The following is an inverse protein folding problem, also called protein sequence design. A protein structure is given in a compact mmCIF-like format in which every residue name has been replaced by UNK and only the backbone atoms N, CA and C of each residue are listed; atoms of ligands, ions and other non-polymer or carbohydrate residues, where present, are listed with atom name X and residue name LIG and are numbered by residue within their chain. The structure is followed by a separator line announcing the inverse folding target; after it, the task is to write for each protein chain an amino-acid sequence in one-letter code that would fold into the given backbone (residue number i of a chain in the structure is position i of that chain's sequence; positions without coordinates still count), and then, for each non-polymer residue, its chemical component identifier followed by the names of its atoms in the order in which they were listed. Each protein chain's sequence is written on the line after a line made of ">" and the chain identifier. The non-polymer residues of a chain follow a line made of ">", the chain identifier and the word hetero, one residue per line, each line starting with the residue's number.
data_IF_221435459549
#
_entry.id   IF_221435459549
#
_cell.length_a   1.000
_cell.length_b   1.000
_cell.length_c   1.000
_cell.angle_alpha   90.00
_cell.angle_beta   90.00
_cell.angle_gamma   90.00
#
_symmetry.space_group_name_H-M   'P 1'
#
loop_
_entity.id
_entity.type
_entity.pdbx_description
1 polymer ?
#
# COMPACT_ATOMS: atom_id res chain seq x y z
N UNK A 1 54.92 52.21 -41.93
CA UNK A 1 55.00 53.56 -42.50
C UNK A 1 53.78 53.58 -43.06
N UNK A 2 53.92 55.22 -43.24
CA UNK A 2 52.05 55.37 -44.28
C UNK A 2 52.15 55.56 -45.65
N UNK A 3 50.94 55.15 -46.46
CA UNK A 3 50.82 55.65 -48.09
C UNK A 3 49.18 56.23 -47.70
N UNK A 4 48.95 56.79 -48.41
CA UNK A 4 47.47 57.43 -48.39
C UNK A 4 47.06 57.64 -49.59
N UNK A 5 45.59 57.84 -49.62
CA UNK A 5 44.94 57.92 -50.66
C UNK A 5 44.48 57.04 -51.67
N UNK A 6 42.94 56.78 -52.51
CA UNK A 6 42.31 58.06 -52.37
C UNK A 6 40.77 58.15 -52.46
N UNK A 7 40.10 58.93 -52.04
CA UNK A 7 38.73 58.94 -52.13
C UNK A 7 38.37 59.55 -53.58
N UNK A 8 37.30 59.12 -54.35
CA UNK A 8 36.55 59.30 -54.58
C UNK A 8 34.99 58.69 -54.57
N UNK A 9 33.82 58.63 -54.67
CA UNK A 9 32.81 59.62 -55.38
C UNK A 9 32.92 58.36 -56.48
N UNK A 10 31.82 57.60 -57.31
CA UNK A 10 30.49 58.42 -57.52
C UNK A 10 29.56 57.67 -56.29
N UNK A 11 28.42 58.20 -56.06
CA UNK A 11 26.72 57.65 -55.84
C UNK A 11 25.82 57.69 -57.01
N UNK A 12 25.66 56.07 -57.16
CA UNK A 12 24.24 56.11 -58.37
C UNK A 12 23.42 55.58 -57.17
N UNK A 13 21.93 56.16 -56.90
CA UNK A 13 21.19 55.65 -56.08
C UNK A 13 20.13 54.79 -56.52
N UNK A 14 19.97 54.30 -57.37
CA UNK A 14 19.63 52.97 -57.96
C UNK A 14 19.80 51.58 -57.65
N UNK A 15 19.91 50.81 -57.16
CA UNK A 15 20.16 49.25 -56.85
C UNK A 15 19.28 48.75 -55.53
N UNK A 16 19.29 49.32 -54.48
CA UNK A 16 18.43 49.25 -53.42
C UNK A 16 16.91 48.72 -53.46
N UNK A 17 16.45 47.61 -54.26
CA UNK A 17 15.23 47.09 -54.19
C UNK A 17 14.98 46.49 -53.06
N UNK A 18 14.44 46.30 -52.33
CA UNK A 18 14.35 45.91 -51.11
C UNK A 18 13.75 44.38 -51.01
N UNK A 19 14.04 43.17 -51.65
CA UNK A 19 14.15 41.90 -51.94
C UNK A 19 14.21 41.25 -50.63
N UNK A 20 12.64 41.61 -49.75
CA UNK A 20 12.53 40.82 -48.11
C UNK A 20 12.37 39.82 -48.85
N UNK A 21 12.95 39.03 -48.91
CA UNK A 21 12.82 37.39 -49.05
C UNK A 21 11.30 37.03 -48.91
N UNK A 22 10.32 36.66 -49.26
CA UNK A 22 8.53 36.32 -48.45
C UNK A 22 9.14 35.32 -48.44
N UNK A 23 8.34 35.27 -46.25
CA UNK A 23 9.43 34.10 -45.73
C UNK A 23 8.26 33.08 -46.33
N UNK A 24 8.85 31.63 -46.35
CA UNK A 24 8.37 30.28 -47.15
C UNK A 24 6.85 30.48 -46.72
N UNK A 25 5.77 30.30 -45.85
CA UNK A 25 4.70 30.94 -45.09
C UNK A 25 4.10 31.57 -46.24
N UNK A 26 4.16 32.86 -46.25
CA UNK A 26 3.70 33.71 -47.64
C UNK A 26 4.23 33.16 -48.79
N UNK A 27 5.01 32.93 -49.00
CA UNK A 27 5.73 32.33 -50.69
C UNK A 27 4.22 31.07 -50.98
N UNK A 28 3.93 30.26 -49.99
CA UNK A 28 3.51 29.07 -49.96
C UNK A 28 1.73 29.58 -50.56
N UNK A 29 1.76 30.69 -49.24
CA UNK A 29 0.17 31.48 -49.03
C UNK A 29 -0.03 32.19 -50.32
N UNK A 30 0.87 32.77 -51.11
CA UNK A 30 0.82 33.25 -52.48
C UNK A 30 0.64 32.78 -53.83
N UNK A 31 1.26 30.88 -53.63
CA UNK A 31 1.11 30.32 -54.70
C UNK A 31 -0.63 29.45 -53.93
N UNK A 32 -0.86 29.28 -53.00
CA UNK A 32 -2.32 28.68 -52.49
C UNK A 32 -3.22 29.24 -53.64
N UNK A 33 -3.34 30.83 -53.24
CA UNK A 33 -4.61 31.83 -53.54
C UNK A 33 -4.30 32.24 -55.05
N UNK A 34 -3.25 31.19 -56.00
CA UNK A 34 -3.07 31.47 -57.25
C UNK A 34 -3.39 30.32 -58.34
N UNK A 35 -4.23 29.22 -57.57
CA UNK A 35 -4.74 27.94 -57.75
C UNK A 35 -5.98 28.22 -58.59
N UNK A 36 -6.21 27.99 -59.86
CA UNK A 36 -7.85 27.89 -60.06
C UNK A 36 -8.88 26.99 -59.87
N UNK A 37 -9.01 26.97 -58.77
CA UNK A 37 -10.23 26.36 -58.59
C UNK A 37 -11.14 25.72 -59.14
N UNK A 38 -11.69 26.15 -60.15
CA UNK A 38 -12.65 25.78 -61.22
C UNK A 38 -12.35 24.66 -61.91
N UNK A 39 -10.68 24.47 -62.16
CA UNK A 39 -10.14 23.04 -62.75
C UNK A 39 -10.98 22.24 -61.71
N UNK A 40 -11.18 20.86 -62.28
CA UNK A 40 -11.79 19.59 -61.15
C UNK A 40 -10.42 18.99 -61.10
N UNK A 41 -9.25 18.99 -62.28
CA UNK A 41 -7.49 18.51 -61.88
C UNK A 41 -7.22 19.25 -60.44
N UNK A 42 -7.36 20.85 -60.66
CA UNK A 42 -7.12 21.27 -59.10
C UNK A 42 -7.64 20.68 -58.15
N UNK A 43 -8.87 20.84 -57.57
CA UNK A 43 -9.90 19.93 -56.79
C UNK A 43 -9.15 18.56 -56.65
N UNK A 44 -9.45 17.55 -57.66
CA UNK A 44 -8.78 16.68 -56.82
C UNK A 44 -7.66 15.95 -56.62
N UNK A 45 -6.26 16.94 -56.58
CA UNK A 45 -5.12 17.12 -56.44
C UNK A 45 -5.55 17.40 -54.78
N UNK A 46 -5.95 18.48 -54.38
CA UNK A 46 -6.06 18.82 -53.47
C UNK A 46 -7.18 17.56 -52.59
N UNK A 47 -7.99 17.11 -52.72
CA UNK A 47 -8.76 15.88 -52.20
C UNK A 47 -7.69 14.79 -52.28
N UNK A 48 -6.74 14.73 -52.83
CA UNK A 48 -5.91 13.52 -52.74
C UNK A 48 -5.43 14.10 -51.87
N UNK A 49 -4.10 15.33 -51.84
CA UNK A 49 -3.15 15.62 -51.10
C UNK A 49 -3.92 15.74 -49.70
N UNK A 50 -5.23 16.21 -49.13
CA UNK A 50 -5.63 16.04 -47.99
C UNK A 50 -6.19 14.92 -47.84
N UNK A 51 -6.37 13.68 -48.42
CA UNK A 51 -6.85 12.28 -48.02
C UNK A 51 -5.20 11.46 -47.74
N UNK A 52 -4.06 11.87 -48.47
CA UNK A 52 -3.08 11.09 -47.61
C UNK A 52 -2.13 12.00 -46.45
N UNK A 53 -2.77 13.23 -46.55
CA UNK A 53 -2.07 14.06 -45.33
C UNK A 53 -2.86 13.70 -43.95
N UNK A 54 -4.40 13.22 -43.99
CA UNK A 54 -4.90 12.60 -43.25
C UNK A 54 -4.47 11.70 -42.52
N UNK A 55 -4.57 10.97 -43.79
CA UNK A 55 -4.16 9.41 -43.62
C UNK A 55 -2.56 9.10 -42.81
N UNK A 56 -1.82 9.91 -43.31
CA UNK A 56 -0.17 9.99 -42.65
C UNK A 56 -0.54 11.12 -41.01
N UNK A 57 -1.27 11.55 -41.23
CA UNK A 57 -1.33 12.73 -39.58
C UNK A 57 -2.19 11.26 -38.58
N UNK A 58 -3.70 10.78 -39.49
CA UNK A 58 -4.33 10.00 -38.11
C UNK A 58 -3.54 9.14 -38.18
N UNK A 59 -3.15 7.85 -39.59
CA UNK A 59 -2.42 6.97 -38.90
C UNK A 59 -1.82 6.83 -38.31
N UNK A 60 -0.45 7.53 -38.75
CA UNK A 60 0.94 7.93 -37.95
C UNK A 60 0.56 8.08 -36.31
N UNK A 61 -0.34 9.12 -36.21
CA UNK A 61 -1.08 9.37 -34.98
C UNK A 61 -1.45 8.63 -33.98
N UNK A 62 -2.20 7.55 -34.81
CA UNK A 62 -2.61 6.26 -34.19
C UNK A 62 -1.22 4.99 -33.60
N UNK A 63 -0.23 4.90 -34.66
CA UNK A 63 0.74 3.98 -34.27
C UNK A 63 1.59 4.58 -33.32
N UNK A 64 1.74 5.51 -33.26
CA UNK A 64 2.70 6.53 -31.58
C UNK A 64 1.85 6.25 -30.53
N UNK A 65 0.26 6.40 -30.47
CA UNK A 65 -0.62 6.45 -29.56
C UNK A 65 -0.49 5.21 -29.14
N UNK A 66 -0.52 3.68 -29.75
CA UNK A 66 -0.59 2.37 -29.63
C UNK A 66 0.80 1.78 -29.37
N UNK A 67 1.67 2.44 -29.66
CA UNK A 67 3.11 2.56 -29.29
C UNK A 67 3.49 2.82 -27.94
N UNK A 68 3.09 3.99 -27.85
CA UNK A 68 2.90 4.84 -26.31
C UNK A 68 2.14 4.39 -25.45
N UNK A 69 1.02 3.28 -25.65
CA UNK A 69 0.65 2.40 -24.45
C UNK A 69 0.76 0.82 -24.43
N UNK A 70 2.40 0.80 -25.39
CA UNK A 70 2.45 -0.55 -25.21
C UNK A 70 3.24 -1.25 -23.72
N UNK A 71 3.12 -2.19 -23.01
CA UNK A 71 4.07 -2.24 -21.95
C UNK A 71 5.14 -2.60 -22.21
N UNK A 72 5.54 -2.65 -23.48
CA UNK A 72 6.84 -2.90 -23.95
C UNK A 72 7.63 -1.24 -24.32
N UNK A 73 6.93 0.17 -24.08
CA UNK A 73 7.07 1.22 -24.27
C UNK A 73 7.65 1.56 -22.96
N UNK A 74 6.46 1.22 -21.65
CA UNK A 74 6.59 1.60 -20.18
C UNK A 74 7.87 0.66 -19.93
N UNK A 75 8.35 -0.44 -20.17
CA UNK A 75 9.60 -0.98 -19.82
C UNK A 75 10.77 -0.52 -20.52
N UNK A 76 10.57 0.26 -21.33
CA UNK A 76 11.93 0.59 -21.94
C UNK A 76 12.51 1.86 -20.96
N UNK A 77 11.93 2.45 -20.18
CA UNK A 77 12.18 3.52 -18.79
C UNK A 77 12.79 2.12 -17.71
N UNK A 78 14.21 2.67 -17.25
CA UNK A 78 14.47 1.28 -16.26
C UNK A 78 14.10 1.61 -15.00
N UNK A 79 13.14 2.80 -14.21
CA UNK A 79 12.95 3.12 -13.60
C UNK A 79 11.54 2.13 -13.38
N UNK A 80 10.88 1.96 -14.70
CA UNK A 80 9.66 0.90 -14.49
C UNK A 80 9.76 -0.99 -14.46
N UNK A 81 11.00 -0.98 -14.26
CA UNK A 81 11.69 -2.47 -14.14
C UNK A 81 10.82 -3.11 -12.95
N UNK A 82 10.18 -2.78 -11.51
CA UNK A 82 9.30 -3.45 -10.44
C UNK A 82 8.26 -3.75 -11.14
N UNK A 83 7.75 -2.43 -11.86
CA UNK A 83 6.51 -2.56 -12.05
C UNK A 83 6.15 -3.42 -13.57
N UNK A 84 7.12 -3.29 -14.01
CA UNK A 84 7.18 -4.55 -15.48
C UNK A 84 7.35 -5.74 -15.29
N UNK A 85 8.28 -5.92 -14.23
CA UNK A 85 8.45 -7.21 -13.47
C UNK A 85 7.07 -7.95 -12.91
N UNK A 86 6.35 -7.17 -12.06
CA UNK A 86 5.57 -7.62 -11.37
C UNK A 86 4.26 -7.82 -12.13
N UNK A 87 4.11 -6.99 -13.48
CA UNK A 87 2.92 -6.99 -14.46
C UNK A 87 3.26 -8.59 -15.01
N UNK A 88 4.52 -8.65 -15.56
CA UNK A 88 4.79 -10.09 -16.65
C UNK A 88 4.13 -11.19 -15.32
N UNK A 89 4.34 -11.29 -14.33
CA UNK A 89 4.50 -12.21 -13.40
C UNK A 89 3.43 -12.45 -12.73
N UNK A 90 2.00 -11.38 -13.30
CA UNK A 90 0.72 -11.35 -12.70
C UNK A 90 -0.11 -11.81 -13.64
N UNK A 91 -1.32 -12.31 -13.08
CA UNK A 91 -2.43 -12.53 -14.02
C UNK A 91 -3.21 -11.74 -15.24
N UNK A 92 -2.19 -10.34 -15.20
CA UNK A 92 -2.73 -9.41 -15.91
C UNK A 92 -1.87 -9.18 -17.09
N UNK A 93 -1.08 -10.08 -17.24
CA UNK A 93 -0.24 -9.90 -18.49
C UNK A 93 -0.37 -10.27 -19.82
N UNK A 94 -1.53 -10.38 -19.82
CA UNK A 94 -2.03 -9.97 -21.39
C UNK A 94 -2.72 -8.76 -22.18
N UNK A 95 -2.74 -7.91 -21.12
CA UNK A 95 -3.20 -6.51 -21.66
C UNK A 95 -2.20 -5.56 -21.33
N UNK A 96 -2.75 -4.65 -21.95
CA UNK A 96 -1.63 -3.08 -22.09
C UNK A 96 -1.73 -2.46 -20.62
N UNK A 97 -0.47 -1.79 -20.12
CA UNK A 97 -0.81 -1.18 -18.73
C UNK A 97 -1.88 0.12 -18.95
N UNK A 98 -2.00 0.94 -19.98
CA UNK A 98 -3.03 1.60 -19.82
C UNK A 98 -4.74 1.15 -19.91
N UNK A 99 -5.03 0.14 -19.96
CA UNK A 99 -5.81 -0.15 -19.82
C UNK A 99 -6.27 -0.61 -18.21
N UNK A 100 -5.64 -0.38 -17.39
CA UNK A 100 -5.82 0.27 -15.77
C UNK A 100 -5.44 1.34 -15.35
N UNK A 101 -4.44 1.76 -15.70
CA UNK A 101 -3.94 3.34 -15.58
C UNK A 101 -4.62 4.36 -15.94
N UNK A 102 -5.27 4.33 -17.16
CA UNK A 102 -5.58 5.11 -17.57
C UNK A 102 -7.09 4.81 -18.08
N UNK A 103 -7.77 5.96 -17.44
CA UNK A 103 -9.56 5.64 -18.02
C UNK A 103 -10.11 5.41 -18.85
N UNK A 104 -11.17 4.72 -19.34
CA UNK A 104 -11.77 4.46 -20.46
C UNK A 104 -11.52 6.06 -21.43
N UNK A 105 -11.97 5.96 -22.38
CA UNK A 105 -12.21 7.36 -23.04
C UNK A 105 -11.15 7.91 -24.40
N UNK A 106 -11.09 7.72 -25.23
CA UNK A 106 -10.33 9.54 -25.90
C UNK A 106 -9.88 10.61 -25.09
N UNK A 107 -10.69 11.31 -24.78
CA UNK A 107 -10.29 12.48 -23.88
C UNK A 107 -9.41 12.48 -22.80
N UNK A 108 -9.71 10.78 -22.37
CA UNK A 108 -9.42 10.79 -20.61
C UNK A 108 -7.86 10.25 -20.87
N UNK A 109 -7.60 9.78 -22.26
CA UNK A 109 -6.07 9.34 -22.61
C UNK A 109 -5.03 10.44 -23.22
N UNK A 110 -5.68 11.22 -23.97
CA UNK A 110 -5.13 12.30 -24.65
C UNK A 110 -4.50 12.94 -23.03
N UNK A 111 -5.85 13.13 -21.88
CA UNK A 111 -5.19 13.99 -21.15
C UNK A 111 -4.13 13.52 -19.79
N UNK A 112 -4.35 12.40 -19.53
CA UNK A 112 -3.44 11.61 -18.88
C UNK A 112 -1.81 11.49 -19.59
N UNK A 113 -1.48 11.43 -21.19
CA UNK A 113 -0.86 11.68 -21.75
C UNK A 113 0.13 12.86 -21.69
N UNK A 114 -0.84 13.68 -21.54
CA UNK A 114 -0.18 15.25 -21.26
C UNK A 114 0.01 15.38 -19.92
N UNK A 115 -0.65 14.78 -18.76
CA UNK A 115 0.01 14.56 -17.57
C UNK A 115 1.57 13.98 -17.53
N UNK A 116 1.47 12.75 -18.16
CA UNK A 116 2.85 11.98 -17.89
C UNK A 116 4.10 12.35 -19.06
N UNK A 117 3.68 13.80 -18.78
CA UNK A 117 4.98 14.45 -19.32
C UNK A 117 6.09 14.82 -18.39
N UNK A 118 5.16 14.77 -17.44
CA UNK A 118 5.67 14.93 -15.52
C UNK A 118 7.18 13.58 -16.06
N UNK A 119 6.61 12.39 -15.82
CA UNK A 119 7.59 11.61 -16.02
C UNK A 119 8.28 11.43 -17.36
N UNK A 120 8.47 11.51 -17.93
CA UNK A 120 9.46 11.86 -18.59
C UNK A 120 10.74 13.24 -18.29
N UNK A 121 10.05 14.47 -17.53
CA UNK A 121 10.96 15.02 -16.69
C UNK A 121 11.72 14.61 -15.61
N UNK A 122 11.01 14.06 -15.11
CA UNK A 122 12.04 13.04 -14.30
C UNK A 122 12.79 12.07 -14.48
N UNK A 123 12.77 10.84 -15.49
CA UNK A 123 13.37 10.42 -16.17
C UNK A 123 14.95 11.25 -16.25
N UNK A 124 14.75 12.52 -16.82
CA UNK A 124 15.93 13.36 -17.27
C UNK A 124 16.29 14.20 -15.61
N UNK A 125 15.65 14.72 -15.09
CA UNK A 125 16.34 15.14 -13.76
C UNK A 125 16.47 14.55 -12.49
N UNK A 126 16.34 13.33 -12.36
CA UNK A 126 16.33 12.63 -10.86
C UNK A 126 14.73 11.78 -11.14
N UNK A 127 14.57 10.40 -10.81
CA UNK A 127 13.47 9.71 -10.63
C UNK A 127 13.15 9.80 -9.12
N UNK A 128 11.69 10.46 -8.62
CA UNK A 128 11.52 10.09 -7.10
C UNK A 128 12.15 9.09 -6.55
N UNK A 129 12.02 8.80 -4.97
CA UNK A 129 12.90 7.60 -4.18
C UNK A 129 11.76 6.61 -4.61
N UNK A 130 10.73 7.27 -4.38
CA UNK A 130 9.50 5.41 -4.34
C UNK A 130 8.38 6.29 -5.58
N UNK A 131 8.11 5.34 -6.52
CA UNK A 131 7.31 5.15 -7.48
C UNK A 131 5.93 4.77 -6.76
N UNK A 132 4.77 5.60 -6.59
CA UNK A 132 3.47 5.74 -6.14
C UNK A 132 2.49 5.71 -7.08
N UNK A 133 1.42 5.68 -7.35
CA UNK A 133 0.08 6.16 -7.86
C UNK A 133 -0.87 7.41 -6.92
N UNK A 134 -0.57 8.48 -7.58
CA UNK A 134 -1.52 10.07 -7.01
C UNK A 134 -2.86 9.70 -6.70
N UNK A 135 -3.10 10.20 -5.69
CA UNK A 135 -4.83 10.56 -5.53
C UNK A 135 -5.26 10.72 -6.97
N UNK A 136 -5.20 11.54 -7.77
CA UNK A 136 -5.66 11.67 -9.38
C UNK A 136 -5.49 10.57 -10.68
N UNK A 137 -4.73 9.96 -10.36
CA UNK A 137 -4.34 8.57 -11.02
C UNK A 137 -4.49 7.35 -10.15
N UNK A 138 -5.07 7.13 -9.34
CA UNK A 138 -5.91 6.23 -9.07
C UNK A 138 -6.66 4.86 -10.03
N UNK A 139 -6.20 3.75 -9.74
CA UNK A 139 -7.21 2.96 -10.88
C UNK A 139 -8.78 3.09 -10.83
N UNK A 140 -9.53 3.45 -11.94
CA UNK A 140 -10.84 3.39 -11.83
C UNK A 140 -11.62 2.24 -11.77
N UNK A 141 -12.57 2.08 -11.29
CA UNK A 141 -13.50 1.40 -11.79
C UNK A 141 -14.04 1.09 -12.49
N UNK A 142 -14.26 1.57 -13.50
CA UNK A 142 -14.65 1.69 -15.17
C UNK A 142 -13.24 0.80 -15.52
N UNK A 143 -12.06 0.84 -15.60
CA UNK A 143 -10.79 0.44 -16.27
C UNK A 143 -11.72 -1.21 -15.62
N UNK A 144 -11.94 -1.52 -14.33
CA UNK A 144 -11.53 -2.94 -14.26
C UNK A 144 -13.08 -3.99 -14.58
N UNK A 145 -14.13 -2.53 -14.56
CA UNK A 145 -15.86 -3.46 -15.52
C UNK A 145 -15.62 -3.35 -17.09
N UNK A 146 -14.40 -3.25 -17.89
CA UNK A 146 -14.57 -3.67 -18.92
C UNK A 146 -14.18 -5.03 -18.84
N UNK A 147 -13.70 -5.34 -17.96
CA UNK A 147 -13.57 -7.28 -18.32
C UNK A 147 -14.19 -8.02 -16.96
N UNK A 148 -14.46 -7.33 -15.89
CA UNK A 148 -15.68 -7.85 -14.29
C UNK A 148 -16.68 -7.23 -14.31
N UNK A 149 -17.63 -8.32 -14.35
CA UNK A 149 -18.98 -7.82 -14.27
C UNK A 149 -19.40 -8.03 -12.52
N UNK A 150 -19.81 -6.93 -12.29
CA UNK A 150 -20.22 -6.26 -11.39
C UNK A 150 -21.58 -7.63 -10.14
N UNK A 151 -21.92 -8.31 -11.14
CA UNK A 151 -22.79 -9.73 -10.55
C UNK A 151 -22.01 -10.42 -10.03
N UNK A 152 -20.83 -10.74 -9.52
CA UNK A 152 -19.68 -11.65 -8.96
C UNK A 152 -20.58 -12.16 -7.08
N UNK A 153 -21.14 -13.15 -6.68
CA UNK A 153 -21.16 -13.31 -5.59
C UNK A 153 -19.94 -14.14 -4.66
N UNK A 154 -18.75 -14.62 -5.38
CA UNK A 154 -17.46 -15.31 -4.86
C UNK A 154 -16.74 -14.93 -5.11
N UNK A 155 -15.83 -14.87 -4.21
CA UNK A 155 -14.22 -14.04 -4.53
C UNK A 155 -13.58 -15.77 -5.18
N UNK A 156 -12.15 -15.61 -5.50
CA UNK A 156 -11.13 -16.11 -5.70
C UNK A 156 -10.89 -16.69 -4.71
N UNK A 157 -11.20 -16.86 -3.66
CA UNK A 157 -10.85 -17.27 -2.22
C UNK A 157 -11.81 -18.64 -2.29
N UNK A 158 -12.88 -18.46 -2.90
CA UNK A 158 -14.03 -19.89 -2.61
C UNK A 158 -14.54 -19.42 -0.93
N UNK A 159 -14.13 -19.21 -0.20
CA UNK A 159 -14.55 -19.22 1.15
C UNK A 159 -15.30 -17.70 1.28
N UNK A 160 -14.71 -16.55 0.78
CA UNK A 160 -15.60 -15.28 1.45
C UNK A 160 -16.82 -14.81 0.37
N UNK A 161 -17.64 -14.42 1.06
CA UNK A 161 -19.17 -13.67 0.47
C UNK A 161 -18.92 -12.40 0.40
N UNK A 162 -18.44 -11.87 -0.77
CA UNK A 162 -18.73 -10.66 -1.22
C UNK A 162 -19.69 -10.40 -2.44
N UNK A 163 -20.79 -9.57 -1.63
CA UNK A 163 -21.46 -8.63 -2.76
C UNK A 163 -21.03 -7.63 -3.49
N UNK A 164 -20.27 -7.72 -4.70
CA UNK A 164 -19.74 -7.28 -5.12
C UNK A 164 -19.95 -5.75 -5.92
N UNK A 165 -21.29 -6.27 -6.51
CA UNK A 165 -22.37 -5.58 -6.86
C UNK A 165 -22.84 -4.34 -5.90
N UNK A 166 -22.70 -4.76 -4.25
CA UNK A 166 -23.34 -3.68 -3.47
C UNK A 166 -22.40 -3.00 -2.82
N UNK A 167 -21.01 -3.26 -3.07
CA UNK A 167 -19.79 -1.77 -2.70
C UNK A 167 -19.74 -1.15 -3.64
N UNK A 168 -20.19 -1.58 -5.16
CA UNK A 168 -19.85 -1.03 -6.69
C UNK A 168 -20.82 0.23 -6.67
N UNK A 169 -22.10 0.02 -5.92
CA UNK A 169 -23.33 0.85 -5.45
C UNK A 169 -23.34 1.58 -4.31
N UNK A 170 -22.31 1.59 -3.94
CA UNK A 170 -21.45 2.80 -2.87
C UNK A 170 -20.87 3.26 -3.30
N UNK A 171 -20.11 2.88 -4.36
CA UNK A 171 -19.25 3.97 -4.86
C UNK A 171 -17.89 3.45 -4.38
N UNK A 172 -17.46 2.68 -3.87
CA UNK A 172 -16.11 1.88 -3.14
C UNK A 172 -15.25 1.61 -4.39
N UNK A 173 -14.21 2.10 -4.86
CA UNK A 173 -12.86 1.17 -5.87
C UNK A 173 -12.85 0.43 -5.50
N UNK A 174 -12.92 -1.09 -6.78
CA UNK A 174 -11.65 -2.07 -6.50
C UNK A 174 -10.34 -2.13 -5.80
N UNK A 175 -9.78 -0.97 -6.21
CA UNK A 175 -8.57 -1.24 -5.50
C UNK A 175 -8.32 -0.89 -3.94
N UNK A 176 -9.55 -0.61 -3.69
CA UNK A 176 -9.70 -0.52 -1.73
C UNK A 176 -9.38 -1.62 -0.90
N UNK A 177 -9.74 -2.86 -1.86
CA UNK A 177 -9.81 -4.32 -1.99
C UNK A 177 -8.63 -5.25 -2.91
N UNK A 178 -8.40 -4.26 -4.18
CA UNK A 178 -7.34 -5.29 -4.84
C UNK A 178 -6.42 -4.81 -5.39
N UNK A 179 -5.59 -3.30 -4.65
CA UNK A 179 -4.40 -3.12 -4.87
C UNK A 179 -3.46 -3.46 -4.95
N UNK A 180 -2.99 -4.86 -4.71
CA UNK A 180 -2.27 -5.87 -5.22
C UNK A 180 -1.92 -7.02 -6.15
N UNK A 181 -3.16 -6.49 -7.16
CA UNK A 181 -3.91 -7.61 -7.97
C UNK A 181 -2.60 -7.78 -8.95
N UNK A 182 -1.81 -6.26 -9.65
CA UNK A 182 -0.57 -6.55 -10.23
C UNK A 182 0.79 -6.34 -9.76
N UNK A 183 0.92 -5.53 -8.64
CA UNK A 183 1.89 -4.88 -8.00
C UNK A 183 2.19 -5.70 -7.00
N UNK A 184 1.67 -6.41 -6.49
CA UNK A 184 1.62 -7.03 -5.28
C UNK A 184 1.90 -6.20 -4.19
N UNK A 185 1.45 -5.23 -3.84
CA UNK A 185 1.64 -4.00 -2.88
C UNK A 185 2.95 -3.41 -2.66
N UNK A 186 3.81 -3.50 -3.85
CA UNK A 186 5.38 -3.33 -3.62
C UNK A 186 5.53 -2.08 -2.79
N UNK A 187 4.68 -0.92 -3.21
CA UNK A 187 5.04 0.62 -2.90
C UNK A 187 4.01 0.66 -1.45
N UNK A 188 3.51 -0.11 -1.01
CA UNK A 188 3.14 -0.35 0.53
C UNK A 188 4.07 -0.89 1.56
N UNK A 189 5.05 -2.01 0.82
CA UNK A 189 6.67 -2.86 0.78
C UNK A 189 7.54 -2.09 0.79
N UNK A 190 7.86 -1.02 0.59
CA UNK A 190 8.77 -0.38 0.41
C UNK A 190 9.48 -0.82 -0.66
N UNK A 191 9.13 -1.47 -1.97
CA UNK A 191 10.13 -2.45 -2.66
C UNK A 191 10.15 -1.83 -3.84
N UNK A 192 9.90 -0.67 -4.37
CA UNK A 192 10.26 0.05 -5.24
C UNK A 192 11.06 1.13 -5.43
N UNK A 193 11.76 1.56 -3.82
CA UNK A 193 12.54 2.68 -4.00
C UNK A 193 14.21 2.40 -5.04
N UNK A 194 14.29 2.92 -5.09
CA UNK A 194 15.63 3.41 -6.05
C UNK A 194 16.71 2.18 -5.80
N UNK A 195 17.07 2.26 -4.91
CA UNK A 195 18.09 1.22 -4.45
C UNK A 195 17.90 -0.10 -4.85
N UNK A 196 16.63 -0.45 -5.02
CA UNK A 196 16.24 -2.27 -4.88
C UNK A 196 15.56 -2.10 -6.44
N UNK A 197 15.40 -1.02 -6.87
CA UNK A 197 15.09 -1.24 -8.53
C UNK A 197 15.31 -2.40 -9.59
N UNK A 198 17.15 -2.09 -9.38
CA UNK A 198 18.12 -3.31 -9.69
C UNK A 198 17.97 -4.53 -9.78
N UNK A 199 17.53 -4.53 -8.81
CA UNK A 199 17.09 -6.35 -8.19
C UNK A 199 15.69 -6.76 -8.75
N UNK A 200 14.73 -6.30 -9.43
CA UNK A 200 14.02 -6.53 -10.12
C UNK A 200 13.84 -7.12 -11.27
N UNK A 201 14.41 -8.41 -11.59
CA UNK A 201 13.79 -9.66 -12.29
C UNK A 201 13.16 -9.96 -12.76
N UNK A 202 12.41 -10.87 -13.31
CA UNK A 202 11.14 -11.90 -13.76
C UNK A 202 11.17 -13.27 -12.43
N UNK A 203 12.29 -13.76 -12.58
CA UNK A 203 12.70 -14.61 -11.69
C UNK A 203 12.56 -13.92 -10.26
N UNK A 204 12.76 -12.80 -9.62
CA UNK A 204 12.99 -12.11 -8.66
C UNK A 204 11.10 -11.53 -8.00
N UNK A 205 10.31 -11.49 -9.46
CA UNK A 205 8.91 -11.49 -9.26
C UNK A 205 8.21 -12.43 -8.81
N UNK A 206 8.69 -13.15 -9.50
CA UNK A 206 7.76 -15.03 -9.32
C UNK A 206 7.71 -15.19 -7.75
N UNK A 207 9.04 -14.84 -7.49
CA UNK A 207 9.68 -15.09 -5.41
C UNK A 207 8.53 -13.88 -4.71
N UNK A 208 8.89 -12.70 -5.45
CA UNK A 208 8.02 -11.58 -4.19
C UNK A 208 6.55 -11.07 -4.29
N UNK A 209 5.83 -11.84 -5.87
CA UNK A 209 4.05 -11.96 -5.75
C UNK A 209 3.54 -12.88 -5.20
N UNK A 210 3.83 -13.03 -3.89
CA UNK A 210 3.42 -13.65 -3.47
C UNK A 210 1.42 -13.69 -2.95
N UNK A 211 1.11 -15.10 -2.91
CA UNK A 211 -0.68 -14.77 -2.99
C UNK A 211 -1.34 -13.74 -1.58
N UNK A 212 -0.16 -14.10 -0.40
CA UNK A 212 -0.50 -12.90 0.94
C UNK A 212 -0.86 -11.58 0.27
N UNK A 213 -0.04 -10.70 -0.30
CA UNK A 213 0.11 -9.77 -1.05
C UNK A 213 -0.61 -9.52 -2.47
N UNK A 214 -1.02 -10.29 -3.49
CA UNK A 214 -2.15 -10.22 -4.77
C UNK A 214 -3.72 -9.97 -4.03
N UNK A 215 -3.73 -10.80 -2.53
CA UNK A 215 -5.18 -11.27 -2.18
C UNK A 215 -5.26 -9.81 -1.05
N UNK A 216 -6.73 -8.82 -1.11
CA UNK A 216 -6.96 -8.55 0.11
C UNK A 216 -6.64 -9.34 1.25
N UNK A 217 -6.65 -8.91 2.50
CA UNK A 217 -6.26 -9.36 3.83
C UNK A 217 -7.29 -9.08 4.72
N UNK A 218 -7.87 -9.88 5.55
CA UNK A 218 -9.03 -9.84 6.59
C UNK A 218 -9.09 -8.11 7.00
N UNK A 219 -7.55 -7.56 7.51
CA UNK A 219 -7.59 -6.30 7.86
C UNK A 219 -8.12 -4.95 6.99
N UNK A 220 -7.85 -5.32 5.80
CA UNK A 220 -8.60 -4.41 5.10
C UNK A 220 -10.04 -4.46 5.20
N UNK A 221 -11.10 -5.43 5.11
CA UNK A 221 -12.27 -5.78 5.29
C UNK A 221 -12.79 -4.95 6.79
N UNK A 222 -12.13 -5.41 7.20
CA UNK A 222 -12.44 -5.60 8.79
C UNK A 222 -12.35 -3.67 9.13
N UNK A 223 -10.84 -3.54 8.45
CA UNK A 223 -10.98 -1.84 8.92
C UNK A 223 -11.93 -0.81 8.10
N UNK A 224 -12.40 -1.02 6.97
CA UNK A 224 -13.63 -0.58 6.00
C UNK A 224 -14.58 -0.65 6.99
N UNK A 225 -15.14 -1.60 7.60
CA UNK A 225 -17.06 -2.38 7.57
C UNK A 225 -16.78 -1.67 8.99
N UNK A 226 -15.58 -1.47 10.08
CA UNK A 226 -15.48 -1.05 11.34
C UNK A 226 -15.81 0.78 11.04
N UNK A 227 -14.91 1.63 10.34
CA UNK A 227 -15.29 2.67 9.86
C UNK A 227 -16.82 3.50 9.61
N UNK A 228 -17.49 2.09 8.80
CA UNK A 228 -18.77 2.49 8.14
C UNK A 228 -19.51 1.80 9.57
N UNK A 229 -19.61 1.25 10.34
CA UNK A 229 -20.40 1.12 11.79
C UNK A 229 -20.25 2.51 12.29
N UNK A 230 -19.00 2.93 12.48
CA UNK A 230 -19.19 4.45 13.07
C UNK A 230 -19.17 5.49 12.49
N UNK A 231 -19.81 5.35 10.88
CA UNK A 231 -19.97 6.47 10.36
C UNK A 231 -19.85 6.82 9.18
N UNK A 232 -18.24 6.63 9.23
CA UNK A 232 -17.17 7.23 8.18
C UNK A 232 -17.43 6.44 6.61
N UNK A 233 -16.87 6.66 5.55
CA UNK A 233 -16.68 6.65 4.43
C UNK A 233 -14.99 6.29 3.62
N UNK A 234 -14.55 5.25 4.42
CA UNK A 234 -12.95 6.09 4.25
C UNK A 234 -12.21 5.74 2.84
N UNK A 235 -13.18 4.86 1.79
CA UNK A 235 -13.17 4.85 0.25
C UNK A 235 -12.93 6.06 -0.20
N UNK A 236 -13.73 7.16 0.67
CA UNK A 236 -13.47 8.53 -0.17
C UNK A 236 -12.13 9.62 0.11
N UNK A 237 -11.35 8.90 1.36
CA UNK A 237 -10.27 9.42 1.22
C UNK A 237 -9.45 9.00 0.14
N UNK A 238 -8.31 9.25 -0.66
CA UNK A 238 -7.66 8.76 -2.04
C UNK A 238 -6.61 8.07 -0.77
N UNK A 239 -5.63 8.42 0.13
CA UNK A 239 -5.00 8.06 1.35
C UNK A 239 -5.32 6.66 1.40
N UNK A 240 -6.31 5.99 1.85
CA UNK A 240 -7.10 5.00 1.97
C UNK A 240 -7.10 4.12 0.58
N UNK A 241 -7.30 4.21 -0.51
CA UNK A 241 -6.68 3.61 -1.45
C UNK A 241 -5.62 3.47 -1.95
N UNK A 242 -4.50 4.49 -2.25
CA UNK A 242 -3.39 4.40 -2.33
C UNK A 242 -2.28 4.52 -1.55
N UNK A 243 -0.73 3.98 -1.30
CA UNK A 243 -0.16 4.52 -0.29
C UNK A 243 0.13 5.71 -0.57
N UNK A 244 0.47 6.88 0.38
CA UNK A 244 0.84 7.97 -0.11
C UNK A 244 2.19 8.24 -0.42
N UNK A 245 2.43 9.45 -1.04
CA UNK A 245 4.12 9.79 -1.40
C UNK A 245 4.61 10.14 -0.42
N UNK A 246 5.87 9.46 0.29
CA UNK A 246 6.54 10.21 1.03
C UNK A 246 6.63 11.62 0.95
N UNK A 247 7.21 12.15 -0.28
CA UNK A 247 7.67 13.34 -0.77
C UNK A 247 6.30 14.60 -0.44
N UNK A 248 5.39 13.52 0.11
CA UNK A 248 3.78 14.65 0.05
C UNK A 248 4.05 14.54 1.70
N UNK A 249 4.34 13.41 2.36
CA UNK A 249 3.57 13.62 3.38
C UNK A 249 4.58 14.14 4.40
N UNK A 250 5.49 14.07 3.89
CA UNK A 250 6.68 15.15 4.76
C UNK A 250 6.14 16.90 4.80
N UNK A 251 6.26 17.01 3.60
CA UNK A 251 5.10 18.61 3.52
C UNK A 251 3.89 18.51 3.76
N UNK A 252 2.88 17.30 4.17
CA UNK A 252 2.09 17.48 4.49
C UNK A 252 1.62 17.52 6.67
N UNK A 253 3.43 17.09 6.60
CA UNK A 253 3.85 16.74 8.05
C UNK A 253 4.14 18.39 8.44
N UNK A 254 5.12 19.34 7.48
CA UNK A 254 5.49 20.89 8.21
C UNK A 254 4.42 21.13 8.04
N UNK A 255 3.14 20.93 7.48
CA UNK A 255 1.79 21.52 7.22
C UNK A 255 1.16 21.83 8.73
N UNK A 256 1.05 20.09 9.47
CA UNK A 256 0.38 19.60 10.29
C UNK A 256 0.82 20.05 11.50
N UNK A 257 2.46 20.43 12.02
CA UNK A 257 2.49 20.56 12.63
C UNK A 257 2.50 22.49 13.00
N UNK A 258 1.70 22.55 12.54
CA UNK A 258 1.48 24.14 12.55
C UNK A 258 -0.15 23.98 13.01
N UNK A 259 -0.96 23.21 13.38
CA UNK A 259 -2.21 23.04 13.61
C UNK A 259 -2.33 22.16 15.00
N UNK A 260 -1.11 21.26 15.17
CA UNK A 260 -1.59 20.20 15.94
C UNK A 260 -1.44 20.41 17.38
N UNK A 261 -1.00 22.02 18.12
CA UNK A 261 -1.56 22.60 19.06
C UNK A 261 -2.95 22.33 19.65
N UNK A 262 -3.99 22.27 19.05
CA UNK A 262 -4.74 21.80 19.48
C UNK A 262 -5.92 20.20 19.79
N UNK A 263 -6.50 20.21 21.13
CA UNK A 263 -7.57 19.07 21.22
C UNK A 263 -6.76 17.43 21.11
N UNK A 264 -6.80 17.21 22.60
CA UNK A 264 -6.46 15.67 22.91
C UNK A 264 -6.88 15.47 24.25
N UNK A 265 -8.27 15.10 24.37
CA UNK A 265 -8.75 14.56 25.46
C UNK A 265 -10.27 13.64 24.90
N UNK A 266 -11.26 12.71 25.67
CA UNK A 266 -10.79 12.22 27.30
C UNK A 266 -11.30 10.01 26.96
N UNK A 267 -11.60 9.47 27.95
CA UNK A 267 -11.20 8.17 27.82
C UNK A 267 -12.42 7.52 28.11
N UNK A 268 -12.56 5.74 28.58
CA UNK A 268 -13.21 4.88 28.51
C UNK A 268 -14.12 4.49 29.71
N UNK A 269 -14.97 3.82 29.60
CA UNK A 269 -15.29 2.40 30.68
C UNK A 269 -16.69 1.85 30.53
N UNK A 270 -15.98 0.39 30.55
CA UNK A 270 -17.12 -0.97 31.41
C UNK A 270 -18.53 -1.17 30.57
N UNK A 271 -19.32 -1.88 30.66
CA UNK A 271 -19.15 -4.16 30.84
C UNK A 271 -20.72 -4.28 31.03
N UNK A 272 -20.69 -5.69 30.93
CA UNK A 272 -20.66 -6.65 31.37
C UNK A 272 -21.20 -7.88 32.34
N UNK A 273 -21.02 -9.26 31.71
CA UNK A 273 -21.91 -10.81 32.13
C UNK A 273 -22.97 -10.69 31.71
N UNK A 274 -24.02 -12.23 31.78
CA UNK A 274 -22.81 -13.70 32.11
C UNK A 274 -23.70 -14.81 31.16
N UNK A 275 -23.49 -16.02 31.65
CA UNK A 275 -23.25 -17.25 30.97
C UNK A 275 -24.82 -17.86 30.75
N UNK A 276 -24.62 -18.75 29.49
CA UNK A 276 -24.05 -20.17 29.59
C UNK A 276 -24.72 -20.46 27.74
N UNK A 277 -23.60 -20.97 27.30
CA UNK A 277 -23.51 -22.60 26.10
C UNK A 277 -22.53 -22.63 25.42
N UNK A 278 -21.70 -23.87 25.80
CA UNK A 278 -20.42 -23.95 25.83
C UNK A 278 -19.95 -24.03 24.74
N UNK A 279 -20.81 -25.42 23.90
CA UNK A 279 -20.40 -25.46 22.86
C UNK A 279 -20.07 -24.23 21.50
N UNK A 280 -21.03 -23.90 21.02
CA UNK A 280 -21.11 -22.79 19.84
C UNK A 280 -20.54 -21.36 20.63
N UNK A 281 -20.65 -20.86 21.78
CA UNK A 281 -19.71 -19.82 22.35
C UNK A 281 -18.54 -19.77 22.55
N UNK A 282 -17.77 -20.90 22.08
CA UNK A 282 -16.46 -21.18 21.79
C UNK A 282 -15.57 -20.15 20.95
N UNK A 283 -16.50 -20.37 19.47
CA UNK A 283 -16.16 -20.07 18.75
C UNK A 283 -16.83 -18.20 18.10
N UNK A 284 -17.49 -18.21 19.06
CA UNK A 284 -18.04 -16.71 19.52
C UNK A 284 -17.11 -16.10 20.40
N UNK A 285 -17.18 -16.39 21.25
CA UNK A 285 -16.02 -16.05 22.31
C UNK A 285 -14.51 -15.44 21.72
N UNK A 286 -14.01 -16.29 20.74
CA UNK A 286 -12.73 -16.19 20.49
C UNK A 286 -13.19 -15.20 19.12
N UNK A 287 -14.55 -14.92 18.49
CA UNK A 287 -14.48 -14.18 17.80
C UNK A 287 -14.26 -12.64 18.72
N UNK A 288 -15.82 -12.77 19.79
CA UNK A 288 -15.73 -11.38 20.12
C UNK A 288 -14.27 -11.08 20.75
N UNK A 289 -13.52 -11.79 21.28
CA UNK A 289 -12.17 -11.20 21.98
C UNK A 289 -11.18 -10.84 20.59
N UNK A 290 -10.95 -11.54 19.74
CA UNK A 290 -10.48 -11.31 18.48
C UNK A 290 -11.36 -9.39 18.12
N UNK A 291 -12.43 -9.29 18.28
CA UNK A 291 -13.24 -7.97 17.76
C UNK A 291 -13.34 -6.64 19.17
N UNK A 292 -12.65 -7.41 20.30
CA UNK A 292 -12.57 -6.58 21.30
C UNK A 292 -11.10 -5.98 21.35
N UNK A 293 -10.16 -6.93 20.91
CA UNK A 293 -8.72 -6.78 20.75
C UNK A 293 -8.32 -5.87 19.93
N UNK A 294 -9.22 -5.54 18.75
CA UNK A 294 -9.06 -4.87 17.85
C UNK A 294 -10.40 -3.59 18.19
N UNK A 295 -10.70 -3.44 19.02
CA UNK A 295 -12.26 -2.26 19.29
C UNK A 295 -13.16 -2.01 18.79
N UNK A 296 -13.65 -3.38 17.18
CA UNK A 296 -14.59 -3.11 16.43
C UNK A 296 -15.55 -3.81 16.77
N UNK A 297 -16.47 -3.93 17.92
CA UNK A 297 -17.75 -4.21 18.22
C UNK A 297 -18.22 -3.60 19.02
N UNK A 298 -18.91 -2.82 18.87
CA UNK A 298 -20.07 -1.85 19.33
C UNK A 298 -21.12 -2.39 19.49
N UNK A 299 -22.31 -2.10 20.17
CA UNK A 299 -23.31 -1.93 20.11
C UNK A 299 -24.15 -1.33 19.12
N UNK A 300 -25.10 -1.78 18.64
CA UNK A 300 -26.10 -1.14 17.00
C UNK A 300 -24.91 -1.73 15.74
N UNK A 301 -24.06 -1.93 15.47
CA UNK A 301 -23.40 -1.97 14.28
C UNK A 301 -24.10 -2.04 12.76
N UNK A 302 -23.95 -1.48 11.93
CA UNK A 302 -24.56 -1.46 10.79
C UNK A 302 -24.35 -2.54 9.84
N UNK A 303 -23.41 -3.80 10.00
CA UNK A 303 -22.50 -4.60 9.40
C UNK A 303 -22.47 -5.69 10.25
N UNK A 304 -22.93 -6.77 10.31
CA UNK A 304 -22.13 -7.62 11.14
C UNK A 304 -20.97 -8.15 10.41
N UNK A 305 -20.27 -8.03 12.12
CA UNK A 305 -18.71 -8.54 12.19
C UNK A 305 -18.37 -9.66 12.06
N UNK A 306 -19.55 -10.69 12.64
CA UNK A 306 -19.79 -12.12 12.70
C UNK A 306 -18.75 -12.95 11.49
N UNK A 307 -18.34 -13.96 12.05
CA UNK A 307 -17.28 -14.87 10.94
C UNK A 307 -18.40 -15.33 10.02
N UNK A 308 -19.50 -15.42 10.29
CA UNK A 308 -20.55 -16.17 9.34
C UNK A 308 -21.17 -15.11 8.62
N UNK A 309 -20.92 -14.02 8.36
CA UNK A 309 -21.17 -13.03 7.65
C UNK A 309 -20.22 -12.93 6.65
N UNK A 310 -18.81 -12.98 6.82
CA UNK A 310 -18.31 -12.85 5.68
C UNK A 310 -17.88 -14.19 4.92
N UNK A 311 -17.74 -15.16 5.65
CA UNK A 311 -16.87 -16.69 5.46
C UNK A 311 -18.39 -17.32 5.50
N UNK A 312 -18.50 -18.52 4.38
CA UNK A 312 -19.01 -19.94 3.98
C UNK A 312 -18.47 -20.80 5.16
N UNK A 313 -17.52 -21.02 5.65
CA UNK A 313 -16.87 -21.77 6.71
C UNK A 313 -15.12 -21.27 6.81
N UNK A 314 -15.46 -21.42 8.32
CA UNK A 314 -14.02 -21.44 9.14
C UNK A 314 -13.39 -22.35 9.89
N UNK A 315 -12.16 -22.79 9.24
CA UNK A 315 -11.46 -23.62 9.75
C UNK A 315 -10.96 -23.71 10.70
N UNK A 316 -11.24 -23.54 11.85
CA UNK A 316 -10.83 -23.58 13.54
C UNK A 316 -10.21 -24.58 13.57
N UNK A 317 -8.74 -24.86 14.21
CA UNK A 317 -8.06 -26.03 14.41
C UNK A 317 -8.39 -26.43 15.39
N UNK A 318 -8.78 -27.95 15.29
CA UNK A 318 -8.67 -28.73 16.57
C UNK A 318 -7.93 -28.76 18.30
N UNK A 319 -6.68 -27.89 18.06
CA UNK A 319 -6.19 -27.10 19.08
C UNK A 319 -6.87 -26.02 19.91
N UNK A 320 -7.73 -25.51 19.44
CA UNK A 320 -8.87 -24.39 19.87
C UNK A 320 -10.01 -25.56 20.22
N UNK A 321 -10.10 -26.34 20.06
CA UNK A 321 -10.93 -26.99 21.00
C UNK A 321 -10.74 -28.05 21.94
N UNK A 322 -9.43 -27.35 23.18
CA UNK A 322 -8.85 -28.16 23.43
C UNK A 322 -8.98 -26.82 25.01
N UNK A 323 -9.67 -27.23 25.99
CA UNK A 323 -10.47 -26.74 27.27
C UNK A 323 -9.13 -25.70 27.90
N UNK A 324 -7.99 -26.54 28.15
CA UNK A 324 -6.85 -26.80 28.83
C UNK A 324 -5.63 -25.61 27.97
N UNK A 325 -6.10 -25.49 27.14
CA UNK A 325 -5.28 -23.96 25.95
C UNK A 325 -4.55 -23.38 26.90
N UNK A 326 -5.45 -22.85 27.51
CA UNK A 326 -5.07 -21.02 28.05
C UNK A 326 -4.04 -21.32 29.09
N UNK A 327 -3.92 -22.37 30.21
CA UNK A 327 -2.66 -22.80 31.01
C UNK A 327 -1.60 -23.08 30.20
N UNK A 328 -1.50 -23.92 29.32
CA UNK A 328 -0.48 -24.86 28.83
C UNK A 328 -0.18 -24.15 27.70
N UNK A 329 -0.63 -23.27 26.74
CA UNK A 329 -0.16 -22.76 25.33
C UNK A 329 1.27 -22.21 25.37
N UNK A 330 1.46 -21.36 26.47
CA UNK A 330 2.83 -20.93 26.23
C UNK A 330 4.17 -21.89 25.38
N UNK A 331 4.27 -23.27 26.70
CA UNK A 331 5.49 -24.19 25.66
C UNK A 331 5.09 -24.84 24.66
N UNK A 332 3.80 -24.67 24.23
CA UNK A 332 3.58 -24.89 22.99
C UNK A 332 3.87 -23.73 21.70
N UNK A 333 3.55 -22.70 22.09
CA UNK A 333 4.10 -21.28 21.53
C UNK A 333 5.34 -21.34 21.26
N UNK A 334 6.17 -21.67 22.39
CA UNK A 334 7.77 -21.66 22.52
C UNK A 334 8.13 -22.79 21.68
N UNK A 335 7.47 -23.83 21.48
CA UNK A 335 7.67 -24.54 20.49
C UNK A 335 7.39 -24.79 18.83
N UNK A 336 6.25 -24.53 18.40
CA UNK A 336 5.49 -24.09 17.66
C UNK A 336 4.82 -22.99 17.01
N UNK A 337 5.86 -21.71 17.65
CA UNK A 337 5.20 -20.51 17.38
C UNK A 337 4.63 -20.07 15.81
N UNK A 338 5.63 -20.59 14.71
CA UNK A 338 5.43 -20.46 13.11
C UNK A 338 3.79 -21.19 12.90
N UNK A 339 3.00 -22.21 13.63
CA UNK A 339 1.68 -22.75 13.33
C UNK A 339 0.63 -21.64 13.68
N UNK A 340 1.47 -21.24 14.93
CA UNK A 340 0.62 -20.11 15.58
C UNK A 340 0.17 -18.67 14.50
N UNK A 341 1.48 -18.24 14.50
CA UNK A 341 1.08 -16.88 13.89
C UNK A 341 0.92 -17.43 12.34
N UNK A 342 1.16 -18.08 11.66
CA UNK A 342 0.76 -18.53 10.16
C UNK A 342 -0.77 -18.42 10.23
N UNK A 343 -1.79 -18.81 11.22
CA UNK A 343 -2.78 -17.78 10.99
C UNK A 343 -3.47 -16.55 12.29
N UNK A 344 -2.35 -16.30 13.35
CA UNK A 344 -2.27 -15.23 13.70
C UNK A 344 -1.00 -14.23 13.45
N UNK A 345 -1.38 -14.02 12.06
CA UNK A 345 0.01 -12.60 11.66
C UNK A 345 -0.59 -11.46 11.82
N UNK A 346 -0.14 -10.22 12.13
CA UNK A 346 -0.93 -9.07 12.13
C UNK A 346 -1.16 -8.25 10.62
N UNK A 347 -0.31 -8.66 9.42
CA UNK A 347 -0.58 -8.90 8.33
C UNK A 347 -1.67 -9.61 7.37
N UNK A 348 -2.18 -10.05 8.01
CA UNK A 348 -3.70 -10.44 7.93
C UNK A 348 -4.77 -10.24 8.27
N UNK A 349 -4.91 -9.58 9.72
CA UNK A 349 -5.96 -9.22 10.63
C UNK A 349 -5.90 -7.36 10.76
N UNK A 350 -4.75 -6.99 10.45
CA UNK A 350 -4.48 -5.42 10.07
C UNK A 350 -4.42 -5.19 8.68
N UNK A 351 -4.90 -3.86 8.48
CA UNK A 351 -4.83 -3.18 7.07
C UNK A 351 -3.56 -3.03 6.56
N UNK A 352 -2.49 -2.68 7.63
CA UNK A 352 -1.54 -2.12 7.67
C UNK A 352 -0.19 -3.47 6.88
N UNK A 353 0.74 -3.17 6.43
CA UNK A 353 1.97 -4.38 5.88
C UNK A 353 3.46 -3.62 5.91
N UNK A 354 4.09 -4.32 7.24
CA UNK A 354 5.16 -4.02 7.14
C UNK A 354 5.96 -3.62 5.98
N UNK A 355 7.50 -2.95 6.32
CA UNK A 355 8.07 -2.43 4.80
C UNK A 355 9.08 -3.95 4.68
N UNK A 356 9.67 -4.46 3.46
CA UNK A 356 10.36 -5.62 3.47
C UNK A 356 11.56 -5.08 2.80
N UNK A 357 12.89 -6.10 2.88
CA UNK A 357 14.16 -6.03 2.30
C UNK A 357 13.95 -6.98 1.26
N UNK A 358 14.00 -6.52 -0.03
CA UNK A 358 13.94 -7.81 -0.93
C UNK A 358 15.16 -8.06 -1.11
N UNK A 359 16.63 -7.41 -0.69
CA UNK A 359 17.60 -8.09 -0.86
C UNK A 359 18.18 -9.08 0.06
N UNK A 360 17.39 -8.75 1.33
CA UNK A 360 17.70 -10.03 2.26
C UNK A 360 16.50 -11.42 1.60
N UNK A 361 15.15 -10.72 1.22
CA UNK A 361 14.37 -12.06 0.79
C UNK A 361 15.00 -13.02 -0.59
N UNK A 362 15.99 -12.39 -1.07
CA UNK A 362 16.62 -12.88 -2.41
C UNK A 362 17.62 -13.59 -1.98
N UNK A 363 18.30 -13.39 -1.34
CA UNK A 363 19.36 -14.66 -0.47
C UNK A 363 19.63 -15.16 0.14
N UNK A 364 18.61 -14.44 1.15
CA UNK A 364 17.97 -16.20 1.60
C UNK A 364 17.07 -17.50 1.02
N UNK A 365 16.47 -16.61 -0.51
CA UNK A 365 16.19 -18.15 -1.24
C UNK A 365 14.94 -18.85 -0.58
N UNK A 366 14.65 -20.27 -1.46
CA UNK A 366 13.60 -20.92 -1.06
C UNK A 366 13.51 -21.65 0.09
N UNK A 367 14.24 -20.99 0.63
CA UNK A 367 14.63 -22.21 1.87
C UNK A 367 13.25 -21.66 2.87
N UNK A 368 12.88 -22.80 3.53
CA UNK A 368 11.83 -23.44 4.25
C UNK A 368 12.33 -23.35 5.37
N UNK A 369 12.20 -22.30 6.06
CA UNK A 369 13.14 -22.18 8.14
C UNK A 369 12.23 -22.87 8.16
N UNK A 370 12.77 -23.77 8.83
CA UNK A 370 12.46 -24.53 9.57
C UNK A 370 12.63 -24.33 11.41
N UNK A 371 10.94 -23.89 12.03
CA UNK A 371 11.04 -23.02 13.21
C UNK A 371 12.00 -23.91 13.82
N UNK A 372 13.11 -23.15 14.97
CA UNK A 372 13.44 -23.62 15.90
C UNK A 372 13.02 -22.77 17.30
N UNK A 373 12.65 -23.73 18.56
CA UNK A 373 12.28 -23.26 19.28
C UNK A 373 12.72 -22.22 20.14
N UNK A 374 12.14 -20.62 20.30
CA UNK A 374 12.89 -19.58 20.88
C UNK A 374 12.13 -19.18 21.90
N UNK A 375 12.39 -19.08 23.05
CA UNK A 375 11.81 -18.23 24.01
C UNK A 375 11.32 -16.53 23.95
N UNK A 376 12.24 -16.10 23.23
CA UNK A 376 12.79 -14.58 23.09
C UNK A 376 11.61 -14.09 22.04
N UNK A 377 11.61 -14.72 20.95
CA UNK A 377 10.92 -14.24 19.83
C UNK A 377 9.10 -15.02 20.26
N UNK A 378 9.18 -15.90 20.70
CA UNK A 378 7.44 -16.19 21.58
C UNK A 378 7.27 -15.04 22.73
N UNK A 379 8.14 -14.82 23.08
CA UNK A 379 7.81 -13.52 24.56
C UNK A 379 7.67 -12.35 23.52
N UNK A 380 7.92 -12.38 22.36
CA UNK A 380 8.36 -10.71 21.25
C UNK A 380 7.40 -10.70 20.33
N UNK A 381 6.32 -12.25 20.19
CA UNK A 381 5.48 -11.74 19.57
C UNK A 381 3.66 -11.64 20.38
N UNK A 382 4.46 -12.36 21.69
CA UNK A 382 3.01 -11.99 23.18
C UNK A 382 2.65 -11.03 23.82
N UNK A 383 4.23 -9.48 23.44
CA UNK A 383 3.95 -8.22 23.48
C UNK A 383 3.72 -7.41 21.84
N UNK A 384 3.94 -7.53 20.78
CA UNK A 384 4.27 -6.50 19.55
C UNK A 384 2.92 -7.57 18.61
N UNK A 385 2.58 -8.76 18.66
CA UNK A 385 1.46 -9.22 17.64
C UNK A 385 0.26 -8.82 18.32
N UNK A 386 -0.80 -7.49 17.52
CA UNK A 386 -2.11 -7.34 18.11
C UNK A 386 -2.96 -8.24 18.57
N UNK A 387 -2.56 -9.41 17.74
CA UNK A 387 -3.84 -10.92 18.24
C UNK A 387 -3.31 -11.38 19.97
N UNK A 388 -2.12 -11.49 20.11
CA UNK A 388 -1.16 -11.90 21.30
C UNK A 388 -1.13 -10.88 22.18
N UNK A 389 -1.10 -9.66 22.43
CA UNK A 389 -0.96 -8.97 22.83
C UNK A 389 -2.85 -8.73 23.50
N UNK A 390 -3.45 -8.79 22.99
CA UNK A 390 -4.92 -8.95 23.78
C UNK A 390 -4.87 -9.38 24.87
N UNK A 391 -5.38 -10.54 25.10
CA UNK A 391 -4.28 -11.52 26.11
C UNK A 391 -3.57 -11.15 27.36
N UNK A 392 -2.61 -10.92 26.37
CA UNK A 392 -1.77 -10.84 27.53
C UNK A 392 -1.01 -9.49 28.12
N UNK A 393 -1.83 -8.24 27.39
CA UNK A 393 -2.66 -7.23 28.45
C UNK A 393 -3.44 -7.45 29.34
N UNK A 394 -4.25 -8.20 29.44
CA UNK A 394 -4.83 -8.58 30.61
C UNK A 394 -4.34 -8.48 31.66
N UNK A 395 -4.86 -8.10 32.99
CA UNK A 395 -4.03 -8.74 34.36
C UNK A 395 -4.74 -9.71 35.33
N UNK A 396 -3.53 -10.37 35.00
CA UNK A 396 -3.97 -12.12 35.50
C UNK A 396 -4.33 -11.62 37.07
N UNK A 397 -5.28 -13.04 37.35
CA UNK A 397 -5.96 -13.09 38.47
C UNK A 397 -4.53 -12.89 39.60
N UNK A 398 -3.85 -13.64 39.23
CA UNK A 398 -2.17 -13.92 40.45
C UNK A 398 -1.46 -11.97 40.85
N UNK A 399 -1.90 -11.05 39.93
CA UNK A 399 -1.77 -10.05 40.81
C UNK A 399 -2.74 -9.46 42.17
N UNK A 400 -4.08 -10.05 42.25
CA UNK A 400 -5.11 -9.16 42.74
C UNK A 400 -5.31 -7.84 42.82
N UNK A 401 -5.74 -7.22 44.19
CA UNK A 401 -5.36 -5.59 44.34
C UNK A 401 -4.11 -4.80 44.35
N UNK A 402 -4.16 -4.21 44.11
CA UNK A 402 -2.83 -3.59 43.66
C UNK A 402 -1.93 -2.80 44.86
N UNK A 403 -2.69 -2.97 45.95
CA UNK A 403 -2.01 -2.71 47.14
C UNK A 403 -1.23 -3.59 47.90
N UNK A 404 -2.08 -4.86 47.68
CA UNK A 404 -1.37 -6.20 48.13
C UNK A 404 -0.44 -6.65 46.95
N UNK A 405 -0.70 -6.31 45.84
CA UNK A 405 0.63 -6.38 45.09
C UNK A 405 1.87 -6.06 45.25
N UNK A 406 2.05 -4.71 45.90
CA UNK A 406 2.57 -3.67 46.15
C UNK A 406 3.88 -4.46 46.98
N UNK A 407 2.98 -5.19 47.82
CA UNK A 407 3.64 -5.78 49.56
C UNK A 407 3.98 -7.28 49.31
N UNK A 408 3.46 -7.76 48.09
CA UNK A 408 3.86 -9.48 48.15
C UNK A 408 5.04 -9.58 46.59
N UNK A 409 4.61 -8.80 45.84
CA UNK A 409 5.46 -9.40 44.34
C UNK A 409 6.71 -9.66 44.69
N UNK A 410 7.59 -9.39 45.92
CA UNK A 410 8.77 -9.40 46.15
C UNK A 410 9.02 -11.01 46.32
N UNK A 411 8.08 -11.44 46.96
CA UNK A 411 8.19 -13.17 47.03
C UNK A 411 8.24 -13.58 45.80
N UNK A 412 7.42 -13.41 44.58
CA UNK A 412 7.60 -13.46 42.76
C UNK A 412 8.52 -13.60 42.20
N UNK A 413 9.55 -12.47 42.93
CA UNK A 413 10.94 -12.08 42.07
C UNK A 413 12.12 -12.43 42.52
N UNK A 414 12.24 -13.64 42.85
CA UNK A 414 13.48 -13.76 43.79
C UNK A 414 14.59 -14.20 42.96
N UNK A 415 13.88 -15.05 41.85
CA UNK A 415 15.16 -15.76 41.19
C UNK A 415 15.28 -14.87 39.81
N UNK A 416 16.47 -14.88 38.87
CA UNK A 416 16.14 -14.63 37.63
C UNK A 416 15.27 -15.07 36.04
N UNK A 417 14.75 -16.15 37.24
CA UNK A 417 13.85 -16.93 35.79
C UNK A 417 12.32 -16.66 36.20
N UNK A 418 12.28 -15.95 37.40
CA UNK A 418 10.79 -15.67 37.81
C UNK A 418 10.69 -14.22 37.28
N UNK A 419 12.01 -13.35 37.11
CA UNK A 419 12.16 -12.09 37.22
C UNK A 419 11.41 -11.97 35.19
N UNK A 420 12.37 -12.75 35.07
CA UNK A 420 12.07 -13.05 33.41
C UNK A 420 10.56 -13.36 32.98
N UNK A 421 9.96 -14.05 33.81
CA UNK A 421 8.12 -14.50 33.26
C UNK A 421 7.63 -12.60 33.48
N UNK A 422 8.07 -12.18 34.87
CA UNK A 422 7.40 -10.72 34.64
C UNK A 422 7.63 -9.79 33.57
N UNK A 423 8.65 -10.03 33.40
CA UNK A 423 9.29 -9.07 31.89
C UNK A 423 8.77 -9.38 30.63
N UNK A 424 7.91 -10.90 30.93
CA UNK A 424 6.50 -10.92 29.55
C UNK A 424 5.91 -9.73 28.95
N UNK A 425 4.69 -8.83 30.31
CA UNK A 425 4.17 -8.09 30.30
C UNK A 425 4.60 -6.36 30.79
N UNK A 426 5.43 -6.85 31.66
CA UNK A 426 6.28 -5.99 32.00
C UNK A 426 7.97 -5.25 31.38
N UNK A 427 8.16 -3.84 31.19
CA UNK A 427 9.20 -4.02 31.16
C UNK A 427 10.53 -3.44 32.21
N UNK A 428 11.89 -3.47 32.15
CA UNK A 428 12.98 -3.13 33.04
C UNK A 428 12.57 -1.39 33.52
N UNK A 429 13.08 -1.08 32.45
CA UNK A 429 13.23 0.33 31.81
C UNK A 429 12.17 0.85 30.78
N UNK A 430 11.77 2.61 31.15
CA UNK A 430 10.92 2.94 30.01
C UNK A 430 11.48 3.16 28.98
N UNK A 431 11.07 3.00 27.62
CA UNK A 431 11.51 2.75 26.13
C UNK A 431 11.56 4.07 25.93
N UNK A 432 12.53 4.84 25.04
CA UNK A 432 13.01 5.67 24.66
C UNK A 432 11.33 6.09 23.48
N UNK A 433 11.23 7.33 22.88
CA UNK A 433 10.53 7.82 21.69
C UNK A 433 10.58 6.60 20.61
N UNK A 434 11.79 7.22 20.17
CA UNK A 434 12.37 6.51 19.02
C UNK A 434 13.33 5.32 18.60
N UNK A 435 13.05 4.42 19.99
CA UNK A 435 13.70 3.09 19.89
C UNK A 435 12.63 2.08 18.94
N UNK A 436 12.99 1.11 18.05
CA UNK A 436 12.17 0.36 17.44
C UNK A 436 11.93 -1.74 18.36
N UNK A 437 12.46 -0.87 19.48
CA UNK A 437 12.25 -2.08 20.37
C UNK A 437 10.86 -2.81 21.03
N UNK A 438 10.69 -3.95 20.94
CA UNK A 438 9.23 -4.48 21.09
C UNK A 438 9.02 -4.01 22.55
N UNK A 439 7.97 -3.12 22.71
CA UNK A 439 7.85 -1.94 23.63
C UNK A 439 6.81 -3.66 24.41
N UNK A 440 6.89 -3.09 25.90
CA UNK A 440 5.62 -4.17 26.88
C UNK A 440 4.19 -3.58 26.79
N UNK A 441 3.25 -4.94 27.14
CA UNK A 441 1.56 -4.22 26.69
C UNK A 441 1.41 -3.60 28.12
N UNK A 442 2.24 -3.47 29.03
CA UNK A 442 1.66 -2.41 30.24
C UNK A 442 2.36 -1.48 30.89
N UNK A 443 2.31 -0.05 30.68
CA UNK A 443 2.89 1.34 31.05
C UNK A 443 3.94 0.97 32.44
N UNK A 444 4.18 -0.22 32.99
CA UNK A 444 4.47 -0.43 34.28
C UNK A 444 5.92 -1.16 34.07
N UNK A 445 6.72 0.32 34.52
CA UNK A 445 8.46 0.46 34.58
C UNK A 445 9.14 -0.04 35.43
N UNK A 446 9.97 -1.30 36.01
CA UNK A 446 10.17 -1.84 36.91
C UNK A 446 11.15 -0.54 37.73
N UNK A 447 12.47 -0.12 37.12
CA UNK A 447 13.37 1.11 37.23
C UNK A 447 12.35 2.15 38.61
N UNK A 448 10.98 2.84 37.79
CA UNK A 448 10.40 3.31 38.66
C UNK A 448 10.15 3.55 40.24
N UNK A 449 10.43 2.19 40.68
CA UNK A 449 9.99 1.64 41.76
C UNK A 449 11.63 1.65 42.76
N UNK A 450 12.19 0.34 41.80
CA UNK A 450 13.68 -0.36 41.65
C UNK A 450 14.97 1.15 41.36
N UNK A 451 14.92 1.97 41.82
CA UNK A 451 15.65 3.14 41.19
C UNK A 451 16.91 2.79 41.88
N UNK A 452 17.32 1.64 42.79
CA UNK A 452 18.89 1.01 43.14
C UNK A 452 19.33 -0.17 42.83
N UNK A 453 18.57 -0.24 41.74
CA UNK A 453 18.54 -1.58 41.23
C UNK A 453 18.08 -2.86 41.90
N UNK A 454 17.69 -4.00 41.25
CA UNK A 454 17.29 -5.53 42.28
C UNK A 454 18.12 -5.75 43.65
N UNK A 455 17.69 -5.98 44.24
CA UNK A 455 18.80 -6.54 45.49
C UNK A 455 19.20 -8.41 45.09
N UNK A 456 19.58 -8.20 44.46
CA UNK A 456 20.75 -9.45 43.84
C UNK A 456 20.82 -10.32 44.91
N UNK A 457 20.50 -11.78 44.70
CA UNK A 457 20.68 -12.90 45.74
C UNK A 457 22.23 -13.18 45.83
N UNK A 458 22.45 -13.20 47.01
CA UNK A 458 23.64 -12.82 48.03
C UNK A 458 24.05 -14.11 47.38
N UNK A 459 25.84 -14.50 46.97
CA UNK A 459 26.39 -15.52 46.34
C UNK A 459 26.71 -16.19 48.16
N UNK A 460 26.30 -16.69 48.90
CA UNK A 460 26.45 -17.78 49.70
C UNK A 460 27.15 -19.47 49.07
#
# INVERSE_FOLDING_TARGET
>A
MAIWGKKNKDKDPESREDRKKAGLIRGLWRKFRGIDWKNPVNRWKLLFVSLVGCIVVFGGGYGVLTMTNSPTFCASCHEMAPEYSTFTASAHNQISCVQCHIKPGFTNMITHKMKSVKEVYYHVTGVPEQIVQTEEEAVSNENCLQCHSKNRLVTASGDLKVNHKGHIEKDIPCITCHAGVVHAKMATRGINVEEVRGEWTKESAEKLMEKKYLRPNMGTCIDCHDKVNNGEKPWKDAAYNVPVNPEEVEKKLEEKDKEATKERATESTTEGENTKEVAAAHDKKTQDIILQAIGKQKKDVKISMECATCHKQTDIPKTHKNVDWGNNHGVTAVQQLDKCVNCHQDSKWVREIPKEDIVSILKMGNQKVKYTPNVTLAKEQARTNKFCSACHSDRPESHGDSDHWLTSHASKAKTNDMKAECFVCHDREKPKAETTEAKAPTDVYCQYCHRTGFKDVVKN
#
